data_IF_151668419402
#
_entry.id   IF_151668419402
#
_cell.length_a   1.000
_cell.length_b   1.000
_cell.length_c   1.000
_cell.angle_alpha   90.00
_cell.angle_beta   90.00
_cell.angle_gamma   90.00
#
_symmetry.space_group_name_H-M   'P 1'
#
loop_
_entity.id
_entity.type
_entity.pdbx_description
1 polymer ?
#
# COMPACT_ATOMS: atom_id res chain seq x y z
N UNK A 1 -12.64 7.38 -9.67
CA UNK A 1 -13.88 7.66 -9.83
C UNK A 1 -14.51 8.21 -8.51
N UNK A 2 -16.36 8.91 -8.88
CA UNK A 2 -16.00 9.76 -7.49
C UNK A 2 -16.78 8.43 -6.66
N UNK A 3 -16.45 9.49 -5.09
CA UNK A 3 -17.23 8.87 -3.65
C UNK A 3 -17.71 9.68 -3.20
N UNK A 4 -19.06 9.47 -2.50
CA UNK A 4 -19.84 10.14 -1.49
C UNK A 4 -19.78 9.63 -0.35
N UNK A 5 -20.10 10.46 0.98
CA UNK A 5 -20.48 10.22 2.29
C UNK A 5 -21.75 9.58 2.47
N UNK A 6 -22.03 8.36 2.62
CA UNK A 6 -23.49 7.92 2.86
C UNK A 6 -24.01 7.92 4.10
N UNK A 7 -24.46 8.59 5.22
CA UNK A 7 -24.90 8.45 6.62
C UNK A 7 -24.86 7.35 6.94
N UNK A 8 -26.21 6.95 6.31
CA UNK A 8 -26.91 5.39 6.85
C UNK A 8 -25.91 4.27 6.51
N UNK A 9 -25.22 4.44 6.01
CA UNK A 9 -24.13 3.22 5.64
C UNK A 9 -23.21 3.32 6.69
N UNK A 10 -23.19 4.26 7.92
CA UNK A 10 -22.59 4.19 8.89
C UNK A 10 -21.06 4.13 8.39
N UNK A 11 -19.93 2.60 9.14
CA UNK A 11 -18.76 2.44 8.90
C UNK A 11 -18.30 1.40 7.57
N UNK A 12 -19.44 1.25 6.99
CA UNK A 12 -20.05 0.54 5.98
C UNK A 12 -19.81 1.03 4.31
N UNK A 13 -18.51 0.54 4.02
CA UNK A 13 -18.13 0.62 2.50
C UNK A 13 -18.18 -0.05 1.47
N UNK A 14 -19.51 0.44 0.23
CA UNK A 14 -19.20 -0.69 -0.72
C UNK A 14 -18.69 0.20 -1.75
N UNK A 15 -18.04 -0.62 -2.67
CA UNK A 15 -17.32 -0.22 -4.17
C UNK A 15 -17.97 -1.23 -5.50
N UNK A 16 -18.32 -0.43 -6.12
CA UNK A 16 -18.29 -0.61 -7.53
C UNK A 16 -17.10 -0.52 -8.85
N UNK A 17 -16.79 -1.55 -9.16
CA UNK A 17 -15.90 -1.55 -10.37
C UNK A 17 -16.35 -2.45 -11.29
N UNK A 18 -15.93 -1.91 -12.39
CA UNK A 18 -15.82 -2.30 -14.03
C UNK A 18 -14.66 -2.10 -14.20
N UNK A 19 -14.68 -3.26 -15.23
CA UNK A 19 -13.42 -3.07 -15.89
C UNK A 19 -13.57 -3.44 -17.60
N UNK A 20 -13.60 -3.04 -18.70
CA UNK A 20 -13.75 -3.34 -20.01
C UNK A 20 -12.43 -3.97 -21.05
N UNK A 21 -11.69 -4.66 -21.76
CA UNK A 21 -11.52 -4.72 -22.19
C UNK A 21 -11.21 -5.73 -23.11
N UNK A 22 -10.30 -5.82 -24.19
CA UNK A 22 -10.75 -6.73 -25.29
C UNK A 22 -9.60 -7.92 -24.92
N UNK A 23 -9.40 -9.38 -25.66
CA UNK A 23 -8.98 -10.24 -25.19
C UNK A 23 -8.51 -10.64 -26.36
N UNK A 24 -8.17 -12.10 -26.54
CA UNK A 24 -7.42 -12.17 -28.08
C UNK A 24 -8.22 -12.68 -29.35
N UNK A 25 -7.94 -11.67 -30.26
CA UNK A 25 -8.80 -11.73 -31.59
C UNK A 25 -9.87 -10.89 -31.42
N UNK A 26 -9.54 -9.63 -30.36
CA UNK A 26 -10.58 -8.39 -29.92
C UNK A 26 -11.57 -8.60 -29.50
N UNK A 27 -11.84 -9.87 -29.01
CA UNK A 27 -13.09 -10.73 -28.29
C UNK A 27 -13.25 -9.68 -27.13
N UNK A 28 -14.68 -9.16 -27.24
CA UNK A 28 -14.73 -8.11 -25.76
C UNK A 28 -14.95 -9.07 -24.37
N UNK A 29 -13.78 -8.44 -23.13
CA UNK A 29 -13.98 -8.84 -21.78
C UNK A 29 -14.52 -7.56 -21.19
N UNK A 30 -15.29 -8.14 -20.30
CA UNK A 30 -16.23 -7.60 -18.84
C UNK A 30 -15.96 -8.30 -17.39
N UNK A 31 -15.39 -7.58 -16.92
CA UNK A 31 -15.42 -7.90 -15.33
C UNK A 31 -16.00 -6.99 -14.44
N UNK A 32 -17.01 -7.11 -13.44
CA UNK A 32 -17.87 -6.53 -12.87
C UNK A 32 -17.32 -7.10 -11.27
N UNK A 33 -17.29 -6.32 -10.36
CA UNK A 33 -16.71 -6.69 -9.19
C UNK A 33 -17.74 -5.59 -7.82
N UNK A 34 -18.05 -6.43 -6.59
CA UNK A 34 -18.84 -5.44 -5.88
C UNK A 34 -18.22 -5.82 -4.42
N UNK A 35 -17.46 -4.76 -4.00
CA UNK A 35 -16.94 -5.04 -2.08
C UNK A 35 -18.05 -4.35 -1.07
N UNK A 36 -18.32 -5.24 -0.25
CA UNK A 36 -18.92 -4.30 0.37
C UNK A 36 -17.91 -4.95 2.00
N UNK A 37 -17.54 -4.31 3.03
CA UNK A 37 -16.81 -4.25 4.34
C UNK A 37 -17.32 -3.35 5.27
N UNK A 38 -16.76 -3.63 6.44
CA UNK A 38 -16.80 -2.49 7.25
C UNK A 38 -15.23 -2.04 7.53
N UNK A 39 -15.30 -0.52 7.22
CA UNK A 39 -13.78 0.41 6.51
C UNK A 39 -12.96 -0.21 7.84
N UNK A 40 -13.68 -0.21 8.94
CA UNK A 40 -12.50 0.58 10.21
C UNK A 40 -12.22 -0.98 10.78
N UNK A 41 -12.78 -2.37 11.03
CA UNK A 41 -12.12 -3.02 10.87
C UNK A 41 -11.28 -3.67 10.20
N UNK A 42 -11.60 -3.22 8.67
CA UNK A 42 -10.51 -4.12 7.62
C UNK A 42 -8.90 -3.14 7.59
N UNK A 43 -9.37 -2.17 8.05
CA UNK A 43 -8.19 -1.06 7.96
C UNK A 43 -6.99 -1.34 9.09
N UNK A 44 -7.98 -2.13 9.92
CA UNK A 44 -7.20 -2.28 11.55
C UNK A 44 -5.58 -3.19 11.48
N UNK A 45 -6.00 -4.31 10.59
CA UNK A 45 -4.71 -5.17 10.63
C UNK A 45 -3.36 -3.94 10.01
N UNK A 46 -3.75 -3.42 9.28
CA UNK A 46 -2.86 -2.28 8.32
C UNK A 46 -2.16 -1.41 9.14
N UNK A 47 -3.46 -0.90 10.30
CA UNK A 47 -2.70 -0.01 11.20
C UNK A 47 -1.83 -0.91 12.26
N UNK A 48 -2.58 -1.91 12.50
CA UNK A 48 -1.22 -3.22 13.31
C UNK A 48 0.65 -3.23 13.30
N UNK A 49 0.03 -3.39 11.89
CA UNK A 49 1.52 -3.68 11.45
C UNK A 49 2.07 -2.44 11.09
N UNK A 50 1.78 -1.64 10.88
CA UNK A 50 2.42 0.20 10.97
C UNK A 50 2.95 0.43 12.29
N UNK A 51 1.66 0.26 13.15
CA UNK A 51 2.49 0.33 14.68
C UNK A 51 3.64 -0.71 15.24
N UNK A 52 3.52 -1.65 14.44
CA UNK A 52 4.00 -2.69 15.16
C UNK A 52 5.66 -2.36 14.40
N UNK A 53 5.86 -1.89 13.42
CA UNK A 53 7.07 -1.42 12.51
C UNK A 53 7.78 0.09 13.04
N UNK A 54 6.66 0.59 13.29
CA UNK A 54 7.13 2.01 14.57
C UNK A 54 7.76 1.69 15.59
N UNK A 55 7.33 0.49 16.46
CA UNK A 55 8.00 0.50 17.27
C UNK A 55 9.50 -0.61 17.33
N UNK A 56 9.27 -1.24 15.94
CA UNK A 56 10.75 -1.86 15.58
C UNK A 56 11.85 -0.52 15.52
N UNK A 57 11.57 0.61 14.38
CA UNK A 57 12.09 1.94 14.50
C UNK A 57 12.24 2.28 15.35
N UNK A 58 11.45 2.53 16.11
CA UNK A 58 11.78 3.56 17.96
C UNK A 58 13.34 2.30 18.57
N UNK A 59 12.62 1.10 18.77
CA UNK A 59 13.51 0.33 19.43
C UNK A 59 14.92 0.45 18.96
N UNK A 60 14.80 0.25 17.44
CA UNK A 60 16.26 0.68 16.77
C UNK A 60 16.95 2.31 16.91
N UNK A 61 16.39 3.04 17.25
CA UNK A 61 16.48 4.12 17.42
C UNK A 61 16.73 5.33 16.49
N UNK A 62 15.88 4.73 15.30
CA UNK A 62 15.46 5.27 13.82
C UNK A 62 14.43 6.55 14.15
N UNK A 63 14.53 7.74 13.70
CA UNK A 63 13.52 8.99 13.86
C UNK A 63 13.47 9.34 11.88
N UNK A 64 12.27 10.14 11.94
CA UNK A 64 12.05 10.16 10.56
C UNK A 64 10.56 9.77 9.78
N UNK A 65 10.70 9.56 8.78
CA UNK A 65 9.80 9.03 8.04
C UNK A 65 10.56 7.74 7.70
N UNK A 66 9.54 7.15 7.93
CA UNK A 66 10.13 5.29 7.49
C UNK A 66 10.07 5.06 6.19
N UNK A 67 10.47 5.20 5.14
CA UNK A 67 10.14 5.13 3.87
C UNK A 67 9.56 4.00 3.54
N UNK A 68 10.12 2.61 3.60
CA UNK A 68 9.73 1.13 3.21
C UNK A 68 8.65 0.92 3.73
N UNK A 69 8.42 1.42 4.96
CA UNK A 69 7.25 1.32 5.75
C UNK A 69 5.85 2.22 4.79
N UNK A 70 6.43 3.32 4.48
CA UNK A 70 5.14 4.60 4.29
C UNK A 70 5.15 3.83 3.10
N UNK A 71 6.06 3.53 2.21
CA UNK A 71 5.88 2.83 0.53
C UNK A 71 5.02 1.71 0.18
N UNK A 72 4.80 0.80 1.44
CA UNK A 72 4.39 -0.41 1.27
C UNK A 72 2.53 -0.17 1.83
N UNK A 73 2.75 0.57 2.64
CA UNK A 73 1.32 0.84 3.87
C UNK A 73 0.52 1.90 3.02
N UNK A 74 1.23 2.93 2.86
CA UNK A 74 0.30 4.26 2.84
C UNK A 74 0.00 4.56 1.12
N UNK A 75 -0.93 5.41 1.14
CA UNK A 75 -1.85 5.64 -0.08
C UNK A 75 -0.81 7.10 -0.56
N UNK A 76 -0.66 8.04 0.00
CA UNK A 76 0.76 8.96 -0.37
C UNK A 76 2.15 8.86 0.30
N UNK A 77 3.14 8.06 -0.04
CA UNK A 77 3.87 7.61 1.03
C UNK A 77 5.03 8.86 0.32
N UNK A 78 6.51 9.22 1.20
CA UNK A 78 7.12 10.34 0.64
C UNK A 78 8.19 10.20 -0.60
N UNK A 79 7.69 8.54 -1.15
CA UNK A 79 8.54 8.38 -2.69
C UNK A 79 8.09 7.08 -2.53
N UNK A 80 6.91 7.04 -3.76
CA UNK A 80 6.18 6.12 -4.59
C UNK A 80 7.35 5.16 -5.28
N UNK A 81 6.94 3.78 -5.38
CA UNK A 81 7.77 2.72 -5.79
C UNK A 81 6.61 1.05 -5.76
N UNK A 82 7.15 0.69 -6.64
CA UNK A 82 6.68 -0.34 -7.27
C UNK A 82 6.27 -1.55 -5.86
N UNK A 83 5.08 -2.02 -5.76
CA UNK A 83 4.99 -2.54 -4.92
C UNK A 83 5.82 -3.53 -4.29
N UNK A 84 6.15 -4.60 -5.13
CA UNK A 84 7.18 -5.63 -5.28
C UNK A 84 8.48 -5.06 -4.53
N UNK A 85 8.88 -4.01 -5.01
CA UNK A 85 9.93 -3.25 -4.22
C UNK A 85 10.18 -3.08 -3.23
N UNK A 86 8.16 -1.97 -2.73
CA UNK A 86 8.04 -1.68 -1.11
C UNK A 86 8.57 -2.58 -0.53
N UNK A 87 8.07 -3.64 -1.38
CA UNK A 87 7.93 -4.98 -0.17
C UNK A 87 9.27 -5.79 0.30
N UNK A 88 10.13 -6.13 -0.71
CA UNK A 88 11.74 -6.22 -0.20
C UNK A 88 12.38 -5.68 0.58
N UNK A 89 12.27 -3.83 0.01
CA UNK A 89 12.70 -3.07 1.28
C UNK A 89 12.22 -2.91 2.56
N UNK A 90 10.81 -3.33 2.43
CA UNK A 90 10.51 -3.51 4.36
C UNK A 90 10.57 -4.57 4.94
N UNK A 91 10.90 -6.28 3.93
CA UNK A 91 11.60 -7.26 4.58
C UNK A 91 13.28 -7.21 4.65
N UNK A 92 13.50 -6.10 4.22
CA UNK A 92 15.19 -5.96 4.19
C UNK A 92 15.41 -4.99 5.99
N UNK A 93 14.53 -4.11 6.06
CA UNK A 93 13.96 -3.43 7.07
C UNK A 93 13.89 -4.28 8.50
N UNK A 94 12.68 -4.99 8.10
CA UNK A 94 12.15 -6.60 9.41
C UNK A 94 13.73 -6.94 9.90
N UNK A 95 14.21 -7.34 8.70
CA UNK A 95 15.70 -8.30 8.97
C UNK A 95 16.87 -7.40 9.50
N UNK A 96 16.81 -6.08 9.59
CA UNK A 96 17.63 -5.32 10.31
C UNK A 96 18.77 -4.66 9.32
N UNK A 97 18.65 -5.51 8.10
CA UNK A 97 19.41 -5.61 6.84
C UNK A 97 19.18 -3.86 6.29
N UNK A 98 18.76 -3.14 5.87
CA UNK A 98 18.37 -1.95 6.00
C UNK A 98 17.77 -1.14 7.23
N UNK A 99 18.39 0.38 7.05
CA UNK A 99 17.72 1.44 7.94
C UNK A 99 16.08 2.02 6.99
N UNK A 100 14.92 2.01 8.07
CA UNK A 100 13.84 2.79 7.74
C UNK A 100 14.05 3.78 7.18
N UNK A 101 14.54 4.98 7.77
CA UNK A 101 15.09 6.34 7.63
C UNK A 101 15.47 6.66 6.37
N UNK A 102 16.33 5.89 5.72
CA UNK A 102 16.97 5.73 4.76
C UNK A 102 16.33 6.31 3.81
N UNK A 103 16.32 7.64 2.70
CA UNK A 103 15.28 7.87 1.39
C UNK A 103 15.81 6.38 0.32
N UNK A 104 14.84 5.75 -0.05
CA UNK A 104 14.70 5.28 -0.96
C UNK A 104 15.18 6.07 -2.50
N UNK A 105 16.04 4.92 -3.05
CA UNK A 105 16.92 5.89 -4.90
C UNK A 105 15.83 4.85 -5.86
N UNK A 106 14.95 5.35 -6.33
CA UNK A 106 14.64 3.89 -7.07
C UNK A 106 15.14 3.39 -8.12
N UNK A 107 15.96 3.97 -8.45
CA UNK A 107 16.87 3.53 -9.91
C UNK A 107 17.40 2.55 -9.40
N UNK A 108 18.12 3.06 -8.30
CA UNK A 108 19.36 1.71 -7.61
C UNK A 108 18.79 0.56 -6.26
N UNK A 109 17.78 1.16 -5.79
CA UNK A 109 17.05 0.42 -4.73
C UNK A 109 16.02 -0.81 -5.55
N UNK A 110 15.22 -0.53 -6.41
CA UNK A 110 14.32 -0.98 -7.19
C UNK A 110 14.77 -1.61 -8.24
N UNK A 111 16.26 -1.19 -9.16
CA UNK A 111 16.53 -2.12 -10.29
C UNK A 111 15.62 -1.89 -11.44
N UNK A 112 15.24 -0.42 -11.40
CA UNK A 112 14.37 0.34 -12.99
C UNK A 112 15.47 1.10 -13.19
N UNK A 113 14.99 1.07 -14.40
CA UNK A 113 15.56 2.11 -15.57
C UNK A 113 15.68 3.02 -15.44
N UNK A 114 16.15 4.38 -15.47
CA UNK A 114 16.25 5.65 -15.33
C UNK A 114 15.39 6.53 -16.44
#
# INVERSE_FOLDING_TARGET
GPSDYVPWQEDNKICFLRIEGEGFGGIPLEIEARLSVEDSPNSAGVVIDALRLCRIARDRGEAGPLYPVSAYFMKHPPTQIPDTCAKRLLEEFIAGTRRASMPVRVASDCNLPE
#
